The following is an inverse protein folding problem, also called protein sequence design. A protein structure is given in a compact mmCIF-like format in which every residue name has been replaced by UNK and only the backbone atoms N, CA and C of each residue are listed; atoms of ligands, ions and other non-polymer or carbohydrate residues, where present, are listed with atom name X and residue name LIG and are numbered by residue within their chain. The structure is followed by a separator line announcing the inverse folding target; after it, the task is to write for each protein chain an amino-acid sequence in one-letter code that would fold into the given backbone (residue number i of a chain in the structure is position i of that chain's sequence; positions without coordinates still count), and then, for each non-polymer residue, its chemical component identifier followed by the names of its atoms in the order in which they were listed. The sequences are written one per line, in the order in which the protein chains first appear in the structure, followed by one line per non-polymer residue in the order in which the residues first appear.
data_IF_620076549451
#
_entry.id   IF_620076549451
#
_cell.length_a   1.000
_cell.length_b   1.000
_cell.length_c   1.000
_cell.angle_alpha   90.00
_cell.angle_beta   90.00
_cell.angle_gamma   90.00
#
_symmetry.space_group_name_H-M   'P 1'
#
loop_
_entity.id
_entity.type
_entity.pdbx_description
1 polymer ?
#
# COMPACT_ATOMS: atom_id res chain seq x y z
N UNK A 1 -21.04 33.60 46.75
CA UNK A 1 -22.18 32.52 46.31
C UNK A 1 -22.45 33.41 45.00
N UNK A 2 -22.42 34.76 44.57
CA UNK A 2 -22.87 34.78 43.34
C UNK A 2 -21.99 34.91 41.73
N UNK A 3 -20.70 34.74 42.36
CA UNK A 3 -19.62 34.29 41.20
C UNK A 3 -19.62 32.42 40.93
N UNK A 4 -19.94 32.02 41.52
CA UNK A 4 -19.91 30.37 41.53
C UNK A 4 -21.13 30.27 40.80
N UNK A 5 -22.22 30.91 40.77
CA UNK A 5 -23.37 30.65 40.08
C UNK A 5 -23.23 31.17 38.45
N UNK A 6 -22.76 32.12 38.54
CA UNK A 6 -22.18 33.00 37.26
C UNK A 6 -20.85 32.03 36.40
N UNK A 7 -20.10 31.11 37.01
CA UNK A 7 -19.36 30.52 36.24
C UNK A 7 -20.08 29.11 35.79
N UNK A 8 -20.64 28.33 36.61
CA UNK A 8 -22.29 27.08 36.29
C UNK A 8 -22.80 27.43 35.09
N UNK A 9 -23.06 28.73 35.29
CA UNK A 9 -24.24 29.13 33.81
C UNK A 9 -23.02 29.55 32.56
N UNK A 10 -21.94 29.36 32.73
CA UNK A 10 -21.46 29.90 31.06
C UNK A 10 -20.37 28.22 30.92
N UNK A 11 -20.32 27.58 31.29
CA UNK A 11 -19.50 26.26 31.32
C UNK A 11 -20.28 25.18 30.99
N UNK A 12 -21.75 24.82 31.79
CA UNK A 12 -22.80 24.28 31.38
C UNK A 12 -23.19 24.14 29.76
N UNK A 13 -23.43 25.87 29.04
CA UNK A 13 -23.25 25.83 27.56
C UNK A 13 -22.48 25.62 26.85
N UNK A 14 -21.35 25.13 27.37
CA UNK A 14 -19.78 25.07 26.16
C UNK A 14 -20.04 23.58 26.23
N UNK A 15 -20.69 22.91 26.88
CA UNK A 15 -20.04 21.49 26.96
C UNK A 15 -20.71 20.15 26.84
N UNK A 16 -21.94 21.16 25.67
CA UNK A 16 -23.19 20.72 25.04
C UNK A 16 -22.63 20.53 23.51
N UNK A 17 -21.56 21.69 23.02
CA UNK A 17 -21.91 21.92 21.83
C UNK A 17 -20.35 21.58 21.24
N UNK A 18 -19.26 20.53 22.02
CA UNK A 18 -18.17 19.97 21.69
C UNK A 18 -18.37 18.59 20.94
N UNK A 19 -19.90 17.82 21.05
CA UNK A 19 -20.10 16.65 19.99
C UNK A 19 -20.39 16.95 18.45
N UNK A 20 -19.95 17.08 17.71
CA UNK A 20 -20.22 17.07 16.38
C UNK A 20 -19.62 17.76 15.52
N UNK A 21 -18.29 18.23 15.17
CA UNK A 21 -17.79 18.09 13.35
C UNK A 21 -16.48 17.35 13.83
N UNK A 22 -16.80 16.40 13.09
CA UNK A 22 -16.32 15.63 12.20
C UNK A 22 -16.13 16.08 10.77
N UNK A 23 -14.89 16.93 10.50
CA UNK A 23 -14.70 17.29 8.79
C UNK A 23 -15.43 15.68 8.24
N UNK A 24 -16.10 15.40 7.66
CA UNK A 24 -15.92 14.57 6.85
C UNK A 24 -15.35 15.11 5.51
N UNK A 25 -14.22 15.35 5.51
CA UNK A 25 -13.88 15.38 4.08
C UNK A 25 -14.09 14.05 3.23
N UNK A 26 -15.18 14.33 2.44
CA UNK A 26 -15.06 13.59 1.57
C UNK A 26 -14.68 13.97 0.40
N UNK A 27 -13.66 13.07 0.61
CA UNK A 27 -12.81 13.00 -0.66
C UNK A 27 -13.60 13.13 -1.80
N UNK A 28 -13.10 14.40 -2.15
CA UNK A 28 -14.25 14.26 -3.88
C UNK A 28 -13.27 13.55 -5.00
N UNK A 29 -13.89 12.45 -5.20
CA UNK A 29 -13.44 11.65 -6.14
C UNK A 29 -13.59 13.02 -7.26
N UNK A 30 -12.45 12.98 -7.94
CA UNK A 30 -12.18 13.94 -9.34
C UNK A 30 -13.34 13.03 -9.92
N UNK A 31 -14.10 13.67 -10.84
CA UNK A 31 -14.91 13.55 -11.54
C UNK A 31 -14.34 12.71 -13.03
N UNK A 32 -13.51 11.70 -12.68
CA UNK A 32 -12.90 10.98 -14.05
C UNK A 32 -13.93 10.63 -15.09
N UNK A 33 -13.69 11.35 -16.30
CA UNK A 33 -14.85 10.79 -16.97
C UNK A 33 -14.36 9.28 -17.60
N UNK A 34 -14.99 8.27 -16.68
CA UNK A 34 -14.66 6.91 -16.73
C UNK A 34 -15.18 6.54 -18.61
N UNK A 35 -15.49 7.80 -19.27
CA UNK A 35 -16.34 7.37 -20.83
C UNK A 35 -14.86 7.57 -21.70
N UNK A 36 -13.88 7.48 -21.21
CA UNK A 36 -13.24 7.85 -21.94
C UNK A 36 -12.41 6.41 -22.70
N UNK A 37 -12.48 6.32 -24.12
CA UNK A 37 -12.67 4.72 -24.34
C UNK A 37 -11.31 4.19 -24.50
N UNK A 38 -10.31 4.78 -24.49
CA UNK A 38 -8.86 4.51 -23.67
C UNK A 38 -8.18 4.94 -22.58
N UNK A 39 -7.07 4.38 -21.83
CA UNK A 39 -6.74 5.41 -20.67
C UNK A 39 -5.40 5.23 -20.99
N UNK A 40 -4.83 6.25 -20.85
CA UNK A 40 -3.29 6.85 -20.57
C UNK A 40 -2.76 5.77 -19.16
N UNK A 41 -1.26 5.62 -19.58
CA UNK A 41 -0.74 5.40 -17.99
C UNK A 41 -0.57 6.41 -16.82
N UNK A 42 -0.76 7.77 -17.15
CA UNK A 42 -0.81 8.22 -16.30
C UNK A 42 -2.53 8.69 -16.12
N UNK A 43 -3.86 8.65 -16.41
CA UNK A 43 -4.52 8.31 -16.06
C UNK A 43 -5.10 7.37 -15.10
N UNK A 44 -4.49 6.04 -15.03
CA UNK A 44 -4.33 4.97 -15.04
C UNK A 44 -3.94 5.23 -13.23
N UNK A 45 -2.92 5.55 -13.38
CA UNK A 45 -1.61 6.35 -11.65
C UNK A 45 -2.66 7.60 -11.03
N UNK A 46 -3.44 8.32 -11.74
CA UNK A 46 -4.42 9.36 -10.44
C UNK A 46 -5.23 8.58 -10.57
N UNK A 47 -5.82 7.95 -10.92
CA UNK A 47 -7.49 7.11 -10.73
C UNK A 47 -6.83 6.45 -9.47
N UNK A 48 -5.48 5.13 -9.88
CA UNK A 48 -5.34 4.35 -8.73
C UNK A 48 -5.53 5.24 -7.46
N UNK A 49 -4.31 6.49 -7.57
CA UNK A 49 -3.68 7.22 -6.19
C UNK A 49 -5.16 7.91 -5.07
N UNK A 50 -6.11 7.50 -6.41
CA UNK A 50 -7.28 8.39 -5.23
C UNK A 50 -8.30 7.40 -5.15
N UNK A 51 -8.52 5.91 -5.76
CA UNK A 51 -9.16 4.89 -5.39
C UNK A 51 -8.76 3.81 -5.01
N UNK A 52 -7.77 3.50 -4.61
CA UNK A 52 -7.00 2.43 -4.46
C UNK A 52 -7.57 1.89 -2.68
N UNK A 53 -7.68 0.58 -2.30
CA UNK A 53 -8.37 0.32 -0.83
C UNK A 53 -7.12 0.70 -0.05
N UNK A 54 -5.92 -0.11 -0.76
CA UNK A 54 -4.91 -0.36 0.52
C UNK A 54 -3.90 0.64 0.58
N UNK A 55 -3.99 2.18 -0.66
CA UNK A 55 -3.78 3.02 -0.64
C UNK A 55 -4.42 4.24 0.53
N UNK A 56 -5.84 3.89 0.16
CA UNK A 56 -6.69 5.15 1.24
C UNK A 56 -6.50 3.95 2.72
N UNK A 57 -5.93 2.93 2.91
CA UNK A 57 -5.55 2.47 4.32
C UNK A 57 -4.88 3.22 4.80
N UNK A 58 -3.67 3.02 4.29
CA UNK A 58 -2.54 3.69 4.53
C UNK A 58 -2.43 5.23 5.32
N UNK A 59 -3.23 5.66 3.92
CA UNK A 59 -3.66 7.76 4.49
C UNK A 59 -4.30 7.61 5.52
N UNK A 60 -5.33 6.56 6.51
CA UNK A 60 -6.19 6.71 7.55
C UNK A 60 -5.51 5.92 8.67
N UNK A 61 -4.48 5.23 8.56
CA UNK A 61 -3.46 4.56 9.63
C UNK A 61 -2.35 5.96 9.51
N UNK A 62 -2.05 6.80 8.38
CA UNK A 62 -1.50 8.03 9.27
C UNK A 62 -1.75 9.22 9.53
N UNK A 63 -3.52 9.15 9.33
CA UNK A 63 -4.15 10.00 10.05
C UNK A 63 -4.38 10.02 11.89
N UNK A 64 -4.85 8.32 11.65
CA UNK A 64 -4.53 7.94 13.01
C UNK A 64 -3.26 8.13 14.21
N UNK A 65 -1.97 8.11 13.34
CA UNK A 65 -1.08 8.29 13.91
C UNK A 65 -0.28 10.03 14.29
N UNK A 66 -1.27 10.40 13.60
CA UNK A 66 -1.28 11.86 13.52
C UNK A 66 -2.16 12.80 14.56
N UNK A 67 -3.66 11.91 14.94
CA UNK A 67 -4.28 11.83 16.09
C UNK A 67 -3.47 11.58 17.47
N UNK A 68 -2.71 10.36 17.21
CA UNK A 68 -1.88 9.85 18.50
C UNK A 68 -0.93 10.72 18.66
N UNK A 69 -0.25 11.62 17.82
CA UNK A 69 0.93 12.72 18.05
C UNK A 69 0.03 13.77 19.09
N UNK A 70 -1.42 14.36 18.49
CA UNK A 70 -2.13 15.44 18.60
C UNK A 70 -2.09 14.70 20.71
N UNK A 71 -3.09 13.63 20.90
CA UNK A 71 -3.22 13.80 21.52
C UNK A 71 -1.59 13.28 23.21
N UNK A 72 -0.76 13.10 22.11
CA UNK A 72 0.93 13.14 23.63
C UNK A 72 0.79 14.79 23.11
N UNK A 73 0.86 15.34 22.35
CA UNK A 73 0.96 16.89 23.15
C UNK A 73 -0.18 16.88 23.61
N UNK A 74 -1.39 16.80 24.17
CA UNK A 74 -2.00 17.59 24.75
C UNK A 74 -1.79 16.68 26.19
N UNK A 75 -0.89 15.68 26.28
CA UNK A 75 -1.03 15.51 27.70
C UNK A 75 0.27 16.51 28.53
N UNK A 76 0.41 17.85 27.93
CA UNK A 76 0.88 18.71 28.57
C UNK A 76 -0.39 19.78 29.60
N UNK A 77 -1.14 19.53 29.31
CA UNK A 77 -3.01 19.82 29.57
C UNK A 77 -3.09 19.45 30.82
N UNK A 78 -3.71 19.74 31.78
CA UNK A 78 -4.41 18.84 33.02
C UNK A 78 -5.93 17.80 32.42
N UNK A 79 -5.98 17.43 33.25
CA UNK A 79 -7.13 16.57 32.93
C UNK A 79 -7.78 16.71 34.16
N UNK A 80 -9.61 16.94 33.92
CA UNK A 80 -10.21 17.45 34.46
C UNK A 80 -11.45 16.13 34.19
N UNK A 81 -11.99 15.62 35.85
CA UNK A 81 -13.26 14.65 35.23
C UNK A 81 -13.93 14.56 36.52
N UNK A 82 -15.05 14.55 35.95
CA UNK A 82 -16.06 14.65 37.30
C UNK A 82 -16.69 13.26 37.49
N UNK A 83 -16.66 12.95 38.56
CA UNK A 83 -17.10 11.12 39.14
C UNK A 83 -18.46 11.32 40.12
N UNK A 84 -19.17 10.62 40.27
CA UNK A 84 -20.42 10.21 40.79
C UNK A 84 -20.34 8.89 41.60
N UNK A 85 -20.59 8.65 42.65
CA UNK A 85 -20.63 7.16 43.05
C UNK A 85 -21.84 7.46 44.00
N UNK A 86 -22.47 6.48 43.80
CA UNK A 86 -23.67 6.29 44.39
C UNK A 86 -24.18 4.64 45.46
N UNK A 87 -24.04 4.22 46.56
CA UNK A 87 -24.57 3.65 47.04
C UNK A 87 -25.56 3.11 47.89
N UNK A 88 -26.13 1.99 47.98
CA UNK A 88 -26.90 1.17 48.89
C UNK A 88 -26.22 -0.24 49.67
N UNK A 89 -26.42 0.31 50.82
CA UNK A 89 -26.14 -0.71 52.04
C UNK A 89 -27.07 -1.35 52.61
N UNK A 90 -27.26 -2.45 52.52
CA UNK A 90 -28.29 -3.24 53.75
C UNK A 90 -27.37 -4.61 54.57
N UNK A 91 -27.71 -4.01 55.39
CA UNK A 91 -27.09 -4.55 57.25
C UNK A 91 -28.30 -5.37 57.77
N UNK A 92 -28.08 -6.82 57.29
CA UNK A 92 -28.77 -8.26 57.74
C UNK A 92 -29.22 -8.38 59.49
N UNK A 93 -28.28 -7.58 59.85
CA UNK A 93 -28.49 -7.89 61.40
C UNK A 93 -27.51 -6.30 61.57
N UNK A 94 -28.40 -4.84 61.86
CA UNK A 94 -27.58 -3.93 62.50
C UNK A 94 -27.94 -4.16 63.94
N UNK A 95 -26.26 -3.38 64.26
CA UNK A 95 -26.47 -2.87 66.07
C UNK A 95 -27.62 -1.69 66.25
N UNK A 96 -28.05 -1.74 67.78
CA UNK A 96 -28.60 -1.09 67.87
C UNK A 96 -28.61 0.54 67.20
N UNK A 97 -27.18 1.26 66.96
CA UNK A 97 -26.83 2.49 66.69
C UNK A 97 -26.95 2.26 65.30
N UNK A 98 -26.97 1.20 64.39
CA UNK A 98 -27.02 1.30 63.15
C UNK A 98 -28.14 1.22 62.54
N UNK A 99 -28.36 1.93 61.21
CA UNK A 99 -29.39 2.17 60.37
C UNK A 99 -29.04 1.13 59.66
N UNK A 100 -30.41 -0.28 59.08
CA UNK A 100 -30.43 -1.18 58.36
C UNK A 100 -30.51 -1.12 56.63
N UNK A 101 -30.60 0.29 56.49
CA UNK A 101 -30.58 0.36 54.95
C UNK A 101 -29.93 1.45 54.97
N UNK A 102 -28.78 2.15 54.47
CA UNK A 102 -27.84 3.18 54.07
C UNK A 102 -27.59 3.17 52.83
N UNK A 103 -28.03 4.26 52.54
CA UNK A 103 -27.78 5.07 50.92
C UNK A 103 -27.03 6.50 51.24
N UNK A 104 -25.48 6.43 50.62
CA UNK A 104 -24.82 7.36 50.20
C UNK A 104 -24.73 7.59 48.70
N UNK A 105 -24.60 8.88 48.31
CA UNK A 105 -23.90 9.85 47.32
C UNK A 105 -22.51 10.12 47.73
N UNK A 106 -21.50 10.28 47.00
CA UNK A 106 -20.16 10.98 46.72
C UNK A 106 -20.25 12.00 45.38
N UNK A 107 -20.00 12.93 45.29
CA UNK A 107 -19.77 13.88 44.14
C UNK A 107 -18.27 14.79 44.25
N UNK A 108 -17.36 14.10 42.98
CA UNK A 108 -16.05 14.66 42.70
C UNK A 108 -15.47 15.57 42.06
N UNK A 109 -15.35 16.41 41.68
CA UNK A 109 -14.26 17.16 40.69
C UNK A 109 -13.15 16.99 40.77
N UNK A 110 -12.31 16.47 39.94
CA UNK A 110 -10.73 16.22 40.30
C UNK A 110 -10.43 16.80 38.67
N UNK A 111 -9.08 17.50 39.46
CA UNK A 111 -7.86 17.64 38.53
C UNK A 111 -6.65 17.36 38.31
N UNK A 112 -6.43 16.55 37.55
CA UNK A 112 -4.66 16.22 37.56
C UNK A 112 -3.75 16.58 36.70
N UNK A 113 -2.76 17.32 36.98
CA UNK A 113 -1.23 17.51 35.84
C UNK A 113 -0.23 17.20 36.63
N UNK A 114 0.11 16.36 35.45
CA UNK A 114 1.66 15.66 35.42
C UNK A 114 2.20 16.83 35.41
N UNK A 115 2.88 17.45 36.43
CA UNK A 115 4.34 18.49 35.87
C UNK A 115 5.65 17.93 35.32
N UNK A 116 5.76 16.83 35.63
CA UNK A 116 7.75 16.22 35.35
C UNK A 116 7.60 14.40 35.98
N UNK A 117 7.72 14.39 34.82
CA UNK A 117 7.44 12.77 34.53
C UNK A 117 8.99 12.17 34.27
N UNK A 118 10.22 12.79 34.28
CA UNK A 118 11.20 12.40 33.82
C UNK A 118 11.67 12.78 32.03
N UNK A 119 11.16 13.56 31.83
CA UNK A 119 11.21 13.72 30.23
C UNK A 119 10.27 12.44 29.73
N UNK A 120 9.50 11.58 29.97
CA UNK A 120 8.95 10.73 29.60
C UNK A 120 7.91 11.24 28.30
N UNK A 121 7.21 12.50 28.72
CA UNK A 121 6.08 12.70 28.01
C UNK A 121 7.24 13.33 26.72
N UNK A 122 7.99 14.35 26.73
CA UNK A 122 8.87 15.13 26.10
C UNK A 122 9.31 14.23 24.76
N UNK A 123 9.47 12.80 25.27
CA UNK A 123 9.89 11.73 24.54
C UNK A 123 9.49 11.21 23.73
N UNK A 124 8.36 10.95 24.46
CA UNK A 124 7.12 10.36 23.88
C UNK A 124 6.34 11.39 22.22
N UNK A 125 6.24 12.69 22.79
CA UNK A 125 5.63 13.40 21.73
C UNK A 125 7.06 12.98 20.40
N UNK A 126 8.00 12.78 20.87
CA UNK A 126 9.31 13.22 19.92
C UNK A 126 9.29 11.91 19.18
N UNK A 127 8.89 10.36 19.50
CA UNK A 127 8.86 9.20 19.45
C UNK A 127 7.65 8.98 18.17
N UNK A 128 6.14 9.70 19.00
CA UNK A 128 5.50 9.91 17.94
C UNK A 128 5.43 10.55 16.61
N UNK A 129 5.70 11.51 16.96
CA UNK A 129 6.41 12.51 15.60
C UNK A 129 7.27 11.56 15.21
N UNK A 130 7.99 10.92 14.77
CA UNK A 130 8.79 9.93 13.95
C UNK A 130 7.82 8.96 13.69
N UNK A 131 7.42 7.97 14.57
CA UNK A 131 6.14 7.08 14.01
C UNK A 131 5.06 7.67 12.76
N UNK A 132 4.61 9.19 13.29
CA UNK A 132 3.76 9.61 12.15
C UNK A 132 4.61 9.80 10.68
N UNK A 133 5.54 10.47 10.76
CA UNK A 133 6.77 10.46 9.65
C UNK A 133 7.05 9.47 8.91
N UNK A 134 7.47 7.93 9.77
CA UNK A 134 7.21 6.55 8.98
C UNK A 134 6.08 5.79 8.00
N UNK A 135 4.70 6.52 9.30
CA UNK A 135 3.87 6.00 8.62
C UNK A 135 3.50 7.03 6.77
N UNK A 136 3.83 8.57 6.84
CA UNK A 136 3.56 8.96 5.82
C UNK A 136 4.33 8.61 4.95
N UNK A 137 5.76 8.03 5.02
CA UNK A 137 6.43 7.59 3.90
C UNK A 137 6.13 6.30 4.00
N UNK A 138 5.37 5.69 4.42
CA UNK A 138 4.90 4.09 4.20
C UNK A 138 3.60 4.50 3.12
N UNK A 139 2.76 5.37 3.03
CA UNK A 139 1.58 5.94 1.70
C UNK A 139 2.60 6.54 0.57
N UNK A 140 3.89 6.94 0.71
CA UNK A 140 4.90 7.26 0.13
C UNK A 140 5.24 5.88 -0.96
N UNK A 141 5.61 4.87 -0.32
CA UNK A 141 5.92 3.39 -0.66
C UNK A 141 5.26 2.68 -1.16
N UNK A 142 3.99 2.65 -0.75
CA UNK A 142 2.75 2.41 -1.68
C UNK A 142 2.65 2.39 -2.93
N UNK A 143 2.30 3.95 -3.09
CA UNK A 143 2.19 4.80 -3.89
C UNK A 143 3.35 4.50 -5.44
N UNK A 144 4.47 3.73 -4.88
CA UNK A 144 5.51 3.57 -6.15
C UNK A 144 5.13 2.29 -6.03
N UNK A 145 4.96 1.75 -4.99
CA UNK A 145 4.71 0.07 -5.55
C UNK A 145 3.51 0.04 -6.76
N UNK A 146 2.28 0.50 -6.20
CA UNK A 146 1.33 0.94 -6.85
C UNK A 146 1.48 1.39 -8.68
N UNK A 147 2.59 2.21 -8.39
CA UNK A 147 3.02 2.68 -10.03
C UNK A 147 3.74 1.84 -10.87
N UNK A 148 4.23 0.87 -9.90
CA UNK A 148 5.16 -0.13 -10.72
C UNK A 148 4.50 -1.49 -11.21
N UNK A 149 3.23 -1.88 -10.19
CA UNK A 149 2.39 -2.58 -10.47
C UNK A 149 1.42 -2.05 -11.69
N UNK A 150 0.86 -0.97 -11.55
CA UNK A 150 0.42 -0.60 -13.16
C UNK A 150 0.82 -0.76 -13.89
N UNK A 151 2.23 -0.28 -14.26
CA UNK A 151 3.36 -0.61 -15.30
C UNK A 151 3.33 -1.76 -15.98
N UNK A 152 3.43 -3.16 -14.83
CA UNK A 152 3.62 -4.05 -15.27
C UNK A 152 1.96 -4.44 -16.00
N UNK A 153 0.82 -4.17 -15.92
CA UNK A 153 -0.30 -4.80 -15.78
C UNK A 153 -0.61 -4.26 -17.66
N UNK A 154 -0.62 -2.76 -17.41
CA UNK A 154 -0.36 -1.99 -18.46
C UNK A 154 -0.01 -2.35 -19.86
N UNK A 155 1.73 -2.58 -19.68
CA UNK A 155 2.47 -3.22 -20.74
C UNK A 155 2.30 -4.57 -21.04
N UNK A 156 1.22 -5.87 -19.82
CA UNK A 156 1.19 -6.97 -20.02
C UNK A 156 -0.55 -6.57 -20.81
N UNK A 157 -1.13 -5.60 -21.31
CA UNK A 157 -2.15 -5.02 -21.79
C UNK A 157 -1.93 -4.87 -23.18
N UNK A 158 -0.69 -4.32 -23.34
CA UNK A 158 -0.46 -3.58 -24.82
C UNK A 158 0.78 -4.88 -25.22
N UNK A 159 0.86 -5.60 -24.70
CA UNK A 159 1.55 -7.29 -25.35
C UNK A 159 0.64 -8.03 -25.69
N UNK A 160 -0.58 -8.52 -25.17
CA UNK A 160 -1.54 -8.90 -25.55
C UNK A 160 -2.63 -8.47 -26.53
N UNK A 161 -2.53 -7.15 -26.54
CA UNK A 161 -2.62 -6.49 -28.16
C UNK A 161 -2.42 -6.86 -28.91
N UNK A 162 -0.84 -6.48 -29.30
CA UNK A 162 -0.02 -6.81 -30.65
C UNK A 162 -0.07 -8.37 -30.83
N UNK A 163 0.26 -9.01 -28.89
CA UNK A 163 -0.17 -10.31 -29.72
C UNK A 163 -1.51 -11.29 -30.46
N UNK A 164 -2.46 -10.70 -30.50
CA UNK A 164 -3.87 -11.01 -30.96
C UNK A 164 -3.58 -10.29 -32.55
N UNK A 165 -2.96 -9.40 -32.74
CA UNK A 165 -2.56 -8.68 -34.36
C UNK A 165 -2.11 -9.59 -34.63
N UNK A 166 -1.02 -10.31 -33.81
CA UNK A 166 0.06 -11.06 -35.03
C UNK A 166 -0.61 -12.70 -35.23
N UNK A 167 -1.51 -13.13 -33.92
CA UNK A 167 -2.21 -13.66 -34.14
C UNK A 167 -3.71 -14.47 -35.47
N UNK A 168 -4.11 -12.72 -35.51
CA UNK A 168 -5.24 -13.28 -36.43
C UNK A 168 -4.34 -13.07 -37.96
N UNK A 169 -3.54 -11.99 -38.31
CA UNK A 169 -2.59 -12.09 -39.28
C UNK A 169 -2.39 -13.75 -39.58
N UNK A 170 -1.59 -14.50 -38.83
CA UNK A 170 -1.45 -15.80 -38.92
C UNK A 170 -3.04 -16.65 -39.23
N UNK A 171 -3.49 -16.49 -38.45
CA UNK A 171 -5.17 -17.19 -38.84
C UNK A 171 -5.35 -16.59 -40.52
N UNK A 172 -5.43 -15.54 -40.79
CA UNK A 172 -5.40 -14.82 -42.30
C UNK A 172 -4.95 -15.78 -42.66
N UNK A 173 -3.64 -15.98 -43.06
CA UNK A 173 -2.57 -16.84 -43.76
C UNK A 173 -2.60 -18.06 -43.99
N UNK A 174 -2.75 -18.88 -43.00
CA UNK A 174 -3.07 -20.55 -42.63
C UNK A 174 -4.91 -20.55 -43.14
N UNK A 175 -5.37 -19.64 -43.21
CA UNK A 175 -7.13 -19.94 -44.05
C UNK A 175 -6.72 -19.57 -45.72
N UNK A 176 -5.50 -18.89 -45.97
CA UNK A 176 -5.38 -18.78 -47.24
C UNK A 176 -4.56 -19.94 -47.79
N UNK A 177 -3.89 -20.44 -47.02
CA UNK A 177 -3.23 -21.68 -47.52
C UNK A 177 -3.91 -22.82 -47.81
N UNK A 178 -4.91 -23.26 -46.45
CA UNK A 178 -6.23 -24.21 -46.24
C UNK A 178 -6.84 -24.29 -47.53
N UNK A 179 -7.61 -23.08 -48.11
CA UNK A 179 -8.14 -23.00 -48.71
C UNK A 179 -7.33 -22.80 -50.50
N UNK A 180 -5.95 -22.75 -50.69
CA UNK A 180 -5.77 -23.44 -51.77
C UNK A 180 -5.10 -24.94 -51.65
N UNK A 181 -4.56 -25.61 -50.44
CA UNK A 181 -5.13 -26.94 -50.17
C UNK A 181 -5.65 -27.74 -50.61
N UNK A 182 -7.35 -27.04 -50.11
CA UNK A 182 -8.63 -27.61 -50.92
C UNK A 182 -8.46 -27.53 -52.64
N UNK A 183 -8.25 -26.73 -53.05
CA UNK A 183 -8.32 -26.43 -54.63
C UNK A 183 -7.30 -27.30 -55.49
N UNK A 184 -6.25 -27.48 -54.93
CA UNK A 184 -5.11 -28.55 -55.08
C UNK A 184 -6.08 -29.78 -55.32
N UNK A 185 -5.93 -30.62 -53.72
CA UNK A 185 -6.75 -31.40 -53.60
C UNK A 185 -7.82 -31.75 -54.65
N UNK A 186 -8.82 -31.46 -54.78
CA UNK A 186 -9.91 -31.26 -55.58
C UNK A 186 -9.29 -31.70 -57.44
N UNK A 187 -8.36 -31.11 -57.26
CA UNK A 187 -7.62 -31.44 -58.79
C UNK A 187 -7.13 -32.43 -58.67
N UNK A 188 -6.51 -33.28 -57.70
CA UNK A 188 -5.40 -34.71 -57.90
C UNK A 188 -4.53 -33.97 -57.46
N UNK A 189 -3.98 -32.98 -57.00
CA UNK A 189 -2.28 -32.77 -56.94
C UNK A 189 -2.19 -32.45 -55.80
N UNK A 190 -2.51 -32.82 -54.56
CA UNK A 190 -2.73 -32.95 -53.34
C UNK A 190 -3.20 -34.11 -52.95
N UNK A 191 -2.46 -34.40 -52.28
CA UNK A 191 -3.07 -35.69 -50.79
C UNK A 191 -4.56 -35.22 -50.41
N UNK A 192 -5.26 -36.03 -49.67
CA UNK A 192 -6.07 -36.07 -48.72
C UNK A 192 -5.46 -35.86 -47.16
N UNK A 193 -4.14 -36.19 -47.01
CA UNK A 193 -3.63 -36.27 -46.13
C UNK A 193 -3.07 -34.93 -45.60
N UNK A 194 -2.07 -34.17 -46.92
CA UNK A 194 -1.73 -33.33 -46.76
C UNK A 194 -2.88 -32.16 -46.55
N UNK A 195 -3.73 -32.29 -47.40
CA UNK A 195 -4.96 -31.31 -46.89
C UNK A 195 -5.39 -31.22 -45.19
N UNK A 196 -5.57 -32.47 -44.76
CA UNK A 196 -6.23 -31.97 -43.42
C UNK A 196 -4.94 -31.91 -42.56
N UNK A 197 -3.50 -32.19 -42.90
CA UNK A 197 -2.83 -31.09 -42.04
C UNK A 197 -2.74 -29.86 -42.14
N UNK A 198 -2.42 -29.09 -43.21
CA UNK A 198 -2.58 -28.17 -43.60
C UNK A 198 -4.16 -27.40 -42.91
N UNK A 199 -5.21 -27.91 -42.89
CA UNK A 199 -6.68 -27.51 -41.98
C UNK A 199 -6.58 -27.82 -40.53
N UNK A 200 -5.65 -28.95 -40.44
CA UNK A 200 -5.79 -28.91 -38.80
C UNK A 200 -4.88 -27.39 -38.35
N UNK A 201 -3.92 -27.39 -38.87
CA UNK A 201 -2.75 -25.98 -38.79
C UNK A 201 -3.68 -24.66 -38.84
N UNK A 202 -4.63 -24.82 -39.51
CA UNK A 202 -5.86 -23.40 -39.52
C UNK A 202 -6.31 -23.32 -38.38
N UNK A 203 -6.85 -24.48 -37.62
CA UNK A 203 -7.43 -24.72 -36.80
C UNK A 203 -6.73 -24.41 -35.16
N UNK A 204 -5.30 -24.53 -35.84
CA UNK A 204 -4.68 -24.33 -34.24
C UNK A 204 -4.31 -23.00 -34.26
N UNK A 205 -4.65 -22.25 -35.54
CA UNK A 205 -3.74 -20.53 -35.45
C UNK A 205 -4.93 -20.29 -34.79
N UNK A 206 -6.39 -20.53 -35.35
CA UNK A 206 -7.92 -20.11 -34.46
C UNK A 206 -7.70 -20.19 -33.33
N UNK A 207 -7.92 -21.25 -32.51
CA UNK A 207 -7.49 -21.72 -31.00
C UNK A 207 -6.45 -20.22 -30.86
N UNK A 208 -5.40 -20.52 -31.28
CA UNK A 208 -4.38 -19.24 -31.00
C UNK A 208 -4.79 -18.29 -30.92
N UNK A 209 -5.75 -17.69 -31.55
CA UNK A 209 -6.27 -16.37 -31.78
C UNK A 209 -7.22 -15.75 -30.42
N UNK A 210 -8.20 -17.40 -29.93
CA UNK A 210 -9.01 -17.35 -29.33
C UNK A 210 -8.06 -17.15 -28.05
N UNK A 211 -7.35 -17.97 -27.70
CA UNK A 211 -6.18 -17.88 -26.16
C UNK A 211 -5.64 -16.96 -26.46
N UNK A 212 -5.33 -15.93 -27.44
CA UNK A 212 -4.57 -14.39 -27.01
C UNK A 212 -5.82 -13.51 -26.96
N UNK A 213 -7.02 -13.49 -27.22
CA UNK A 213 -8.32 -12.65 -26.90
C UNK A 213 -8.52 -12.93 -25.52
N UNK A 214 -8.59 -14.32 -25.09
CA UNK A 214 -8.93 -14.51 -23.35
C UNK A 214 -7.65 -14.03 -23.13
N UNK A 215 -6.68 -13.82 -23.11
CA UNK A 215 -5.40 -13.29 -22.24
C UNK A 215 -5.55 -11.82 -22.27
N UNK A 216 -5.62 -11.65 -22.90
CA UNK A 216 -6.26 -9.79 -23.23
C UNK A 216 -7.59 -9.37 -22.06
N UNK A 217 -8.13 -10.30 -22.34
CA UNK A 217 -9.36 -10.00 -21.14
C UNK A 217 -9.20 -10.12 -20.08
N UNK A 218 -8.09 -11.25 -19.44
CA UNK A 218 -7.76 -11.54 -18.16
C UNK A 218 -6.49 -10.06 -17.74
N UNK A 219 -5.79 -9.62 -18.55
CA UNK A 219 -5.20 -8.50 -18.46
C UNK A 219 -6.02 -7.72 -18.01
N UNK A 220 -6.71 -6.97 -18.66
CA UNK A 220 -7.44 -6.18 -18.55
C UNK A 220 -8.22 -6.69 -17.09
N UNK A 221 -8.55 -7.06 -16.89
CA UNK A 221 -9.18 -7.82 -15.30
C UNK A 221 -8.62 -7.48 -14.33
N UNK A 222 -6.81 -8.16 -14.79
CA UNK A 222 -6.28 -7.75 -13.66
C UNK A 222 -5.65 -6.13 -13.42
N UNK A 223 -5.88 -5.47 -14.31
CA UNK A 223 -5.21 -3.81 -14.29
C UNK A 223 -6.75 -3.39 -13.32
N UNK A 224 -7.99 -3.62 -14.33
CA UNK A 224 -9.70 -3.01 -13.31
C UNK A 224 -9.41 -3.31 -12.04
N UNK A 225 -8.57 -4.74 -11.58
CA UNK A 225 -8.71 -5.11 -10.22
C UNK A 225 -7.94 -4.33 -9.61
N UNK A 226 -6.55 -3.91 -9.89
CA UNK A 226 -5.73 -2.69 -9.15
C UNK A 226 -5.93 -1.40 -9.00
N UNK A 227 -7.27 -1.37 -10.18
CA UNK A 227 -7.60 0.34 -10.18
C UNK A 227 -9.14 0.02 -8.84
N UNK A 228 -9.49 -0.82 -8.92
CA UNK A 228 -11.03 -0.88 -7.97
C UNK A 228 -11.82 -0.28 -8.63
N UNK A 229 -11.96 -0.51 -10.01
CA UNK A 229 -13.02 -0.37 -11.46
C UNK A 229 -14.15 -1.23 -10.78
N UNK A 230 -15.48 -1.14 -11.18
CA UNK A 230 -16.77 -1.93 -11.08
C UNK A 230 -16.56 -3.49 -12.64
N UNK A 231 -17.21 -3.68 -12.34
CA UNK A 231 -16.91 -5.01 -13.67
C UNK A 231 -17.84 -4.82 -14.80
N UNK A 232 -18.38 -3.95 -14.80
CA UNK A 232 -19.61 -3.36 -15.35
C UNK A 232 -19.33 -2.71 -16.46
N UNK A 233 -17.73 -1.64 -16.19
CA UNK A 233 -17.06 -0.52 -16.72
C UNK A 233 -16.00 -1.14 -18.08
N UNK A 234 -16.87 -0.63 -19.18
CA UNK A 234 -16.00 -1.01 -19.88
C UNK A 234 -14.49 -0.40 -20.17
N UNK A 235 -13.41 -0.89 -20.59
CA UNK A 235 -11.99 -0.50 -19.90
C UNK A 235 -11.02 -1.02 -21.22
N UNK A 236 -10.20 0.12 -21.42
CA UNK A 236 -9.33 -0.18 -22.73
C UNK A 236 -8.41 0.67 -22.09
N UNK A 237 -6.48 0.44 -22.29
CA UNK A 237 -5.93 1.22 -22.23
C UNK A 237 -5.48 2.07 -23.54
N UNK A 238 -4.73 2.90 -23.95
CA UNK A 238 -4.44 3.52 -24.81
C UNK A 238 -2.87 3.07 -25.19
N UNK A 239 -3.03 2.83 -27.09
CA UNK A 239 -1.76 2.04 -27.10
C UNK A 239 -0.48 3.46 -27.19
N UNK A 240 0.54 2.44 -26.86
CA UNK A 240 1.84 3.56 -26.76
C UNK A 240 2.78 2.46 -28.39
N UNK A 241 3.28 3.49 -28.95
CA UNK A 241 4.36 3.15 -29.92
C UNK A 241 5.97 3.02 -29.15
N UNK A 242 6.70 1.95 -29.09
CA UNK A 242 8.11 1.95 -29.15
C UNK A 242 8.72 2.08 -29.76
N UNK A 243 9.85 3.23 -29.63
CA UNK A 243 11.02 3.13 -30.56
C UNK A 243 11.86 2.43 -30.75
N UNK A 244 11.94 1.38 -31.73
CA UNK A 244 13.33 0.34 -31.80
C UNK A 244 14.99 1.07 -31.31
N UNK A 245 14.72 2.22 -31.48
CA UNK A 245 16.22 2.78 -30.88
C UNK A 245 16.12 3.04 -29.48
N UNK A 246 14.85 3.10 -28.93
CA UNK A 246 15.03 3.13 -27.34
C UNK A 246 15.25 1.94 -26.89
N UNK A 247 14.23 0.87 -27.34
CA UNK A 247 14.64 -0.77 -27.11
C UNK A 247 16.16 -1.02 -26.66
N UNK A 248 16.58 -0.28 -28.29
CA UNK A 248 18.18 -0.77 -28.01
C UNK A 248 19.08 -0.04 -27.46
N UNK A 249 19.23 1.15 -26.54
CA UNK A 249 19.41 2.13 -26.14
C UNK A 249 20.10 1.26 -24.66
N UNK A 250 21.77 1.98 -24.59
CA UNK A 250 22.90 1.47 -24.05
C UNK A 250 21.76 1.39 -21.99
N UNK A 251 22.00 0.52 -21.30
CA UNK A 251 21.85 0.14 -19.66
C UNK A 251 22.44 1.34 -18.83
N UNK A 252 21.74 1.93 -17.94
CA UNK A 252 22.00 3.00 -17.14
C UNK A 252 23.33 2.17 -16.03
N UNK A 253 24.62 3.07 -15.71
CA UNK A 253 25.28 1.59 -14.65
C UNK A 253 24.40 1.20 -13.62
N UNK A 254 24.46 0.22 -13.28
CA UNK A 254 24.23 -0.79 -12.01
C UNK A 254 24.40 0.55 -10.65
N UNK A 255 25.25 0.91 -10.33
CA UNK A 255 26.21 1.40 -8.96
C UNK A 255 25.31 2.80 -9.10
N UNK A 256 25.04 3.52 -10.51
CA UNK A 256 24.62 4.43 -10.32
C UNK A 256 23.15 4.42 -10.09
N UNK A 257 22.48 3.64 -10.53
CA UNK A 257 20.66 3.34 -10.05
C UNK A 257 20.60 3.28 -8.55
N UNK A 258 21.67 2.00 -8.38
CA UNK A 258 21.43 2.06 -6.88
C UNK A 258 21.76 2.93 -6.15
N UNK A 259 23.18 3.93 -5.95
CA UNK A 259 23.39 4.99 -5.17
C UNK A 259 22.30 5.51 -5.45
N UNK A 260 21.53 6.07 -6.44
CA UNK A 260 20.60 7.15 -6.80
C UNK A 260 19.48 6.47 -5.99
N UNK A 261 18.93 5.65 -5.71
CA UNK A 261 17.59 5.01 -5.23
C UNK A 261 17.71 4.59 -3.49
N UNK A 262 19.07 4.58 -3.02
CA UNK A 262 19.41 4.69 -1.72
C UNK A 262 19.14 6.08 -1.46
N UNK A 263 19.12 7.30 -2.26
CA UNK A 263 19.46 8.17 -1.65
C UNK A 263 17.82 9.02 -1.65
N UNK A 264 16.48 8.69 -1.97
CA UNK A 264 15.61 9.26 -2.05
C UNK A 264 14.17 8.29 -1.88
N UNK A 265 14.63 6.48 -1.52
CA UNK A 265 13.63 5.36 -1.43
C UNK A 265 13.16 5.41 -0.13
N UNK A 266 11.30 5.84 -0.29
CA UNK A 266 10.75 5.59 0.88
C UNK A 266 11.30 4.81 1.96
N UNK A 267 11.35 3.65 1.50
CA UNK A 267 11.54 2.36 2.23
C UNK A 267 12.67 2.60 2.87
N UNK A 268 13.55 3.08 2.87
CA UNK A 268 15.18 3.02 2.97
C UNK A 268 14.69 4.17 4.58
N UNK A 269 13.86 5.45 4.06
CA UNK A 269 14.19 6.58 4.75
C UNK A 269 13.11 6.07 6.15
N UNK A 270 12.18 4.85 5.97
CA UNK A 270 11.45 4.56 6.53
C UNK A 270 12.37 3.78 7.85
N UNK A 271 12.95 3.06 7.06
CA UNK A 271 13.83 1.52 8.40
C UNK A 271 14.65 2.86 8.94
N UNK A 272 15.01 3.88 8.10
CA UNK A 272 16.21 4.89 9.34
C UNK A 272 15.42 5.44 10.24
N UNK A 273 14.68 6.13 9.78
CA UNK A 273 13.65 7.09 10.72
C UNK A 273 13.35 6.07 12.15
N UNK A 274 12.59 5.06 12.06
CA UNK A 274 12.64 3.81 12.65
C UNK A 274 13.55 3.27 13.98
N UNK A 275 14.97 3.26 13.37
CA UNK A 275 16.21 3.16 14.32
C UNK A 275 16.33 5.16 15.16
N UNK A 276 15.97 5.72 14.22
CA UNK A 276 15.90 7.12 14.88
C UNK A 276 15.13 7.00 16.41
N UNK A 277 13.97 6.66 16.27
CA UNK A 277 12.41 6.94 16.77
C UNK A 277 13.03 5.73 17.50
N UNK A 278 13.51 4.32 17.88
CA UNK A 278 14.27 3.98 18.86
C UNK A 278 14.69 4.18 19.62
N UNK A 279 15.68 5.51 19.46
CA UNK A 279 15.92 6.05 20.46
C UNK A 279 15.55 6.97 21.45
N UNK A 280 14.60 7.44 21.01
CA UNK A 280 13.45 7.95 21.79
C UNK A 280 12.75 6.78 23.14
N UNK A 281 12.27 5.58 22.31
CA UNK A 281 12.09 4.86 23.31
C UNK A 281 12.86 4.09 24.13
N UNK A 282 14.17 4.37 24.06
CA UNK A 282 15.49 4.25 25.30
C UNK A 282 15.47 5.27 26.20
N UNK A 283 15.17 6.28 25.42
CA UNK A 283 15.15 7.87 26.47
C UNK A 283 13.44 7.81 27.38
N UNK A 284 12.65 7.03 26.85
CA UNK A 284 11.36 7.23 27.83
C UNK A 284 11.30 6.08 28.64
N UNK A 285 12.43 4.87 28.35
CA UNK A 285 12.59 3.85 29.69
C UNK A 285 13.56 4.52 30.58
N UNK A 286 14.52 5.34 30.14
CA UNK A 286 15.33 5.84 31.02
C UNK A 286 14.70 6.78 31.78
N UNK A 287 13.93 7.29 31.68
CA UNK A 287 12.53 8.49 31.84
C UNK A 287 11.83 7.65 33.23
N UNK A 288 11.82 6.61 33.36
CA UNK A 288 11.50 5.80 34.65
C UNK A 288 12.24 5.74 35.76
N UNK A 289 13.67 6.32 35.85
CA UNK A 289 14.42 6.30 36.64
C UNK A 289 14.36 7.78 37.67
N UNK A 290 13.31 8.74 36.83
CA UNK A 290 13.38 9.69 37.28
C UNK A 290 12.34 9.80 38.31
N UNK A 291 12.19 10.96 39.45
CA UNK A 291 10.73 11.52 40.43
C UNK A 291 10.07 11.68 39.05
N UNK A 292 8.61 10.82 39.62
CA UNK A 292 7.34 11.95 38.81
C UNK A 292 7.17 12.60 39.95
N UNK A 293 6.48 13.89 39.24
CA UNK A 293 5.80 15.35 40.46
C UNK A 293 4.41 15.48 39.57
N UNK A 294 3.54 15.19 40.38
CA UNK A 294 1.76 15.55 40.12
C UNK A 294 1.10 16.45 40.59
N UNK A 295 0.56 17.32 40.59
CA UNK A 295 -0.17 18.38 41.10
C UNK A 295 -1.92 17.62 40.58
N UNK A 296 -2.51 17.59 41.88
CA UNK A 296 -3.82 17.13 42.22
C UNK A 296 -4.70 18.22 42.33
N UNK A 297 -5.90 18.93 42.64
CA UNK A 297 -6.84 19.71 42.98
C UNK A 297 -8.19 19.15 42.89
N UNK A 298 -8.73 19.04 43.99
CA UNK A 298 -10.06 18.20 44.21
C UNK A 298 -11.00 19.03 44.99
N UNK A 299 -12.28 18.94 44.42
CA UNK A 299 -13.74 19.85 44.94
C UNK A 299 -14.48 18.14 45.17
N UNK A 300 -14.90 17.93 46.58
CA UNK A 300 -15.81 16.82 46.69
C UNK A 300 -17.15 17.08 47.69
N UNK A 301 -17.97 16.44 47.93
CA UNK A 301 -18.99 16.55 48.48
C UNK A 301 -19.42 15.12 48.71
N UNK A 302 -20.22 14.67 50.01
CA UNK A 302 -20.97 13.89 50.15
C UNK A 302 -22.28 13.57 50.85
N UNK A 303 -23.14 12.61 50.62
CA UNK A 303 -24.34 12.69 51.42
C UNK A 303 -24.80 11.30 51.71
N UNK A 304 -25.72 11.20 53.05
CA UNK A 304 -25.61 9.77 53.53
C UNK A 304 -27.27 9.54 53.94
N UNK A 305 -28.09 8.62 53.69
CA UNK A 305 -29.30 8.40 54.54
C UNK A 305 -29.17 8.41 55.82
N UNK A 306 -29.84 8.86 56.63
CA UNK A 306 -30.12 9.34 58.30
C UNK A 306 -29.59 9.83 58.82
N UNK A 307 -28.76 11.17 58.09
CA UNK A 307 -27.48 12.24 58.81
C UNK A 307 -27.76 13.12 58.37
N UNK A 308 -29.40 13.44 58.25
CA UNK A 308 -30.47 14.43 58.15
C UNK A 308 -30.37 14.92 57.04
N UNK A 309 -30.93 16.49 56.57
CA UNK A 309 -31.43 16.91 55.04
C UNK A 309 -30.04 16.81 54.26
N UNK A 310 -30.38 16.64 53.23
CA UNK A 310 -29.46 16.19 52.02
C UNK A 310 -28.62 17.87 51.54
N UNK A 311 -29.81 18.91 51.25
CA UNK A 311 -28.91 20.22 51.06
C UNK A 311 -27.87 20.45 52.38
N UNK A 312 -28.28 20.50 53.66
CA UNK A 312 -27.14 20.81 54.28
C UNK A 312 -26.02 19.99 54.40
N UNK A 313 -26.42 18.26 54.59
CA UNK A 313 -24.92 17.63 54.37
C UNK A 313 -24.01 17.84 53.19
N UNK A 314 -24.64 17.88 51.78
CA UNK A 314 -23.70 18.36 50.37
C UNK A 314 -23.40 20.05 51.05
N UNK A 315 -23.60 20.68 52.09
CA UNK A 315 -22.76 22.00 51.84
C UNK A 315 -21.86 21.89 53.07
N UNK A 316 -21.98 21.17 54.35
CA UNK A 316 -21.43 20.90 55.56
C UNK A 316 -20.38 19.92 55.08
N UNK A 317 -20.29 18.78 54.17
CA UNK A 317 -19.53 18.01 53.42
C UNK A 317 -18.24 18.84 52.42
N UNK A 318 -18.73 19.52 51.88
CA UNK A 318 -17.97 20.54 50.69
C UNK A 318 -16.58 19.98 51.27
N UNK A 319 -15.69 19.47 50.62
CA UNK A 319 -14.37 19.74 50.88
C UNK A 319 -13.24 20.41 49.55
N UNK A 320 -12.87 21.38 49.24
CA UNK A 320 -11.61 21.56 48.77
C UNK A 320 -10.15 20.71 49.21
N UNK A 321 -9.59 20.13 48.02
CA UNK A 321 -8.30 19.72 48.52
C UNK A 321 -7.25 20.05 47.13
N UNK A 322 -6.04 20.43 47.60
CA UNK A 322 -4.63 20.41 46.57
C UNK A 322 -3.78 19.95 47.10
N UNK A 323 -3.45 19.26 46.70
CA UNK A 323 -1.58 18.09 46.94
C UNK A 323 -0.74 18.14 45.58
N UNK A 324 0.37 18.36 46.00
CA UNK A 324 1.39 18.38 45.41
C UNK A 324 2.18 16.37 45.49
N UNK A 325 2.25 15.53 44.83
CA UNK A 325 2.45 14.00 45.28
C UNK A 325 4.18 14.20 44.52
N UNK A 326 5.42 13.55 44.75
CA UNK A 326 6.27 13.42 44.50
C UNK A 326 6.18 11.79 44.52
N UNK A 327 6.41 10.80 43.41
CA UNK A 327 6.84 10.14 43.60
C UNK A 327 8.49 9.33 42.73
N UNK A 328 9.70 8.81 43.81
CA UNK A 328 10.49 8.19 43.43
C UNK A 328 10.89 6.71 43.42
N UNK A 329 11.03 5.99 42.64
CA UNK A 329 11.36 4.99 42.34
C UNK A 329 12.31 4.60 42.96
N UNK A 330 12.48 3.86 44.06
CA UNK A 330 13.74 3.50 44.78
C UNK A 330 14.24 1.73 44.75
N UNK A 331 13.44 1.29 44.46
CA UNK A 331 13.35 -0.37 44.16
C UNK A 331 12.37 -1.02 43.36
N UNK A 332 12.23 -1.23 42.17
CA UNK A 332 11.25 -1.21 41.10
C UNK A 332 11.86 -3.07 40.62
N UNK A 333 12.19 -3.71 41.03
CA UNK A 333 12.39 -5.36 40.95
C UNK A 333 13.30 -5.26 39.47
N UNK A 334 14.24 -4.39 39.26
CA UNK A 334 14.86 -3.98 38.19
C UNK A 334 13.64 -3.76 36.74
N UNK A 335 12.45 -3.75 36.72
CA UNK A 335 11.24 -2.97 36.12
C UNK A 335 12.22 -2.16 35.02
N UNK A 336 12.57 -0.93 35.25
CA UNK A 336 13.31 0.26 34.27
C UNK A 336 14.42 -0.15 34.02
N UNK A 337 15.32 -0.61 34.34
CA UNK A 337 16.70 -1.97 33.97
C UNK A 337 16.28 -2.49 32.68
N UNK A 338 15.60 -3.43 32.63
CA UNK A 338 14.97 -4.39 32.05
C UNK A 338 14.24 -3.50 30.78
N UNK A 339 13.29 -2.89 30.74
CA UNK A 339 12.95 -1.53 30.17
C UNK A 339 13.61 -0.99 29.06
N UNK A 340 14.92 -0.27 29.84
CA UNK A 340 16.57 0.35 28.50
C UNK A 340 16.68 -1.47 28.62
N UNK A 341 17.19 -2.35 29.04
CA UNK A 341 18.02 -3.16 27.92
C UNK A 341 16.99 -3.47 26.93
N UNK A 342 15.47 -3.66 26.84
CA UNK A 342 14.55 -3.93 25.56
C UNK A 342 14.33 -2.99 24.54
N UNK A 343 14.28 -1.75 25.09
CA UNK A 343 14.49 -1.00 24.63
C UNK A 343 16.18 -0.56 23.20
N UNK A 344 16.99 -0.89 23.89
CA UNK A 344 18.04 -0.40 22.88
C UNK A 344 18.56 -2.24 22.61
N UNK A 345 17.89 -3.43 22.83
CA UNK A 345 18.10 -4.19 21.68
C UNK A 345 17.08 -4.38 20.64
N UNK A 346 15.61 -3.65 20.76
CA UNK A 346 14.77 -3.06 19.45
C UNK A 346 15.44 -1.92 19.09
N UNK A 347 16.59 -1.28 19.11
CA UNK A 347 17.54 -0.31 18.28
C UNK A 347 18.17 -1.43 17.73
N UNK A 348 18.79 -1.83 18.02
CA UNK A 348 20.03 -3.32 17.59
C UNK A 348 19.14 -3.82 16.06
N UNK A 349 18.01 -3.58 16.59
CA UNK A 349 16.82 -4.73 15.67
C UNK A 349 16.51 -4.10 14.41
N UNK A 350 16.11 -2.90 14.35
CA UNK A 350 16.00 -1.65 13.86
C UNK A 350 17.23 -1.21 12.65
N UNK A 351 18.25 -1.34 13.77
CA UNK A 351 19.90 -1.14 12.88
C UNK A 351 19.83 -2.13 11.81
N UNK A 352 19.55 -3.47 12.17
CA UNK A 352 19.62 -4.73 11.04
C UNK A 352 18.61 -4.37 10.48
N UNK A 353 17.50 -3.80 10.29
CA UNK A 353 16.01 -4.38 9.55
C UNK A 353 16.93 -3.00 8.22
N UNK A 354 17.34 -1.81 9.21
CA UNK A 354 17.47 -1.11 7.73
C UNK A 354 18.76 -1.44 6.81
N UNK A 355 19.92 -2.82 7.85
CA UNK A 355 20.76 -3.07 6.57
C UNK A 355 19.92 -4.44 5.83
N UNK A 356 18.91 -4.79 6.16
CA UNK A 356 18.42 -5.89 5.53
C UNK A 356 17.66 -5.15 4.29
N UNK A 357 17.16 -4.11 4.66
CA UNK A 357 16.08 -3.24 3.67
C UNK A 357 17.18 -2.93 2.13
N UNK A 358 18.35 -2.24 2.88
CA UNK A 358 19.36 -2.07 1.70
C UNK A 358 20.31 -3.19 0.86
N UNK A 359 20.09 -4.42 1.44
CA UNK A 359 20.47 -5.46 0.86
C UNK A 359 19.37 -6.13 -0.16
N UNK A 360 17.90 -6.21 0.22
CA UNK A 360 16.74 -6.29 -0.61
C UNK A 360 16.73 -5.60 -1.80
N UNK A 361 16.93 -3.92 -1.36
CA UNK A 361 16.80 -3.23 -2.66
C UNK A 361 18.37 -3.45 -3.64
N UNK A 362 19.55 -3.65 -2.82
CA UNK A 362 20.93 -4.19 -3.91
C UNK A 362 20.26 -5.52 -5.02
N UNK A 363 20.33 -6.39 -4.23
CA UNK A 363 19.37 -7.74 -5.13
C UNK A 363 18.24 -7.80 -6.00
N UNK A 364 16.86 -6.39 -5.64
CA UNK A 364 16.12 -6.08 -6.21
C UNK A 364 16.69 -5.06 -7.71
N UNK A 365 17.67 -4.72 -7.41
CA UNK A 365 17.61 -3.58 -8.55
C UNK A 365 18.94 -4.62 -9.75
N UNK A 366 19.69 -5.59 -8.65
CA UNK A 366 20.57 -6.05 -9.68
C UNK A 366 19.82 -7.05 -10.49
N UNK A 367 18.76 -7.56 -9.99
CA UNK A 367 17.56 -8.74 -10.41
C UNK A 367 17.35 -8.15 -11.88
N UNK A 368 16.47 -6.95 -11.61
CA UNK A 368 16.02 -6.11 -12.37
C UNK A 368 17.23 -5.75 -13.54
N UNK A 369 18.09 -5.01 -13.27
CA UNK A 369 19.32 -5.67 -14.46
C UNK A 369 19.82 -6.42 -15.00
N UNK A 370 20.33 -7.61 -14.54
CA UNK A 370 20.03 -9.13 -15.09
C UNK A 370 19.07 -9.26 -16.19
N UNK A 371 17.68 -9.03 -15.75
CA UNK A 371 16.57 -9.06 -16.57
C UNK A 371 16.53 -8.34 -17.98
N UNK A 372 17.11 -6.75 -17.14
CA UNK A 372 17.29 -6.02 -18.31
C UNK A 372 18.43 -6.16 -19.78
N UNK A 373 19.74 -6.86 -19.41
CA UNK A 373 20.88 -7.04 -20.10
C UNK A 373 19.99 -8.35 -20.94
N UNK A 374 19.30 -9.52 -20.08
CA UNK A 374 19.02 -10.50 -20.46
C UNK A 374 17.76 -10.45 -21.63
N UNK A 375 17.01 -9.46 -21.26
CA UNK A 375 15.80 -9.05 -22.43
C UNK A 375 16.39 -8.56 -23.79
N UNK A 376 17.17 -7.50 -23.39
CA UNK A 376 17.73 -6.57 -24.77
C UNK A 376 18.44 -7.55 -25.06
N UNK A 377 19.29 -8.38 -25.13
CA UNK A 377 20.13 -9.84 -25.68
C UNK A 377 19.14 -10.38 -26.75
N UNK A 378 18.41 -11.00 -25.99
CA UNK A 378 17.39 -11.64 -26.33
C UNK A 378 16.24 -11.02 -27.25
N UNK A 379 16.09 -9.95 -27.22
CA UNK A 379 15.57 -8.85 -28.40
C UNK A 379 16.48 -8.96 -29.90
N UNK A 380 17.24 -8.05 -29.68
CA UNK A 380 18.28 -8.15 -30.36
C UNK A 380 18.52 -9.65 -31.41
N UNK A 381 18.55 -10.83 -30.87
CA UNK A 381 18.88 -12.35 -31.18
C UNK A 381 17.49 -12.70 -32.13
N UNK A 382 16.56 -12.38 -31.51
CA UNK A 382 14.90 -13.01 -31.74
C UNK A 382 14.30 -12.20 -33.10
N UNK A 383 14.81 -11.13 -32.85
CA UNK A 383 14.78 -9.72 -34.41
C UNK A 383 15.78 -10.74 -35.74
N UNK A 384 17.02 -10.90 -35.57
CA UNK A 384 17.45 -11.87 -36.81
C UNK A 384 17.19 -12.96 -36.73
N UNK A 385 16.44 -13.63 -35.83
CA UNK A 385 15.64 -14.62 -35.63
C UNK A 385 14.25 -14.63 -36.75
N UNK A 386 13.38 -13.70 -36.50
CA UNK A 386 12.00 -13.56 -36.59
C UNK A 386 12.53 -13.13 -38.48
N UNK A 387 13.31 -12.36 -38.68
CA UNK A 387 13.98 -12.19 -40.14
C UNK A 387 14.13 -13.76 -40.96
N UNK A 388 15.06 -13.98 -40.51
CA UNK A 388 15.63 -15.31 -40.92
C UNK A 388 14.54 -16.17 -41.13
N UNK A 389 13.81 -16.34 -40.19
CA UNK A 389 12.44 -17.37 -40.09
C UNK A 389 11.17 -16.78 -41.08
N UNK A 390 10.91 -14.95 -41.20
CA UNK A 390 10.11 -15.08 -42.70
C UNK A 390 10.60 -15.07 -43.86
N UNK A 391 11.54 -14.90 -43.89
CA UNK A 391 12.49 -15.42 -45.33
C UNK A 391 12.29 -16.72 -45.70
N UNK A 392 12.29 -17.74 -44.88
CA UNK A 392 12.33 -18.87 -44.67
C UNK A 392 10.99 -19.34 -45.03
N UNK A 393 10.02 -18.89 -44.23
CA UNK A 393 8.41 -18.97 -44.81
C UNK A 393 7.81 -18.77 -45.97
N UNK A 394 8.37 -17.56 -46.69
CA UNK A 394 8.06 -17.05 -47.27
C UNK A 394 8.61 -17.77 -48.84
N UNK A 395 9.75 -18.35 -48.81
CA UNK A 395 10.47 -19.00 -49.96
C UNK A 395 9.71 -20.58 -49.82
N UNK A 396 9.63 -21.34 -48.65
CA UNK A 396 8.93 -22.45 -48.65
C UNK A 396 7.33 -22.64 -49.08
N UNK A 397 6.51 -21.30 -48.72
CA UNK A 397 5.20 -20.92 -49.67
C UNK A 397 5.64 -21.13 -50.83
N UNK A 398 6.21 -20.29 -51.45
CA UNK A 398 6.71 -20.05 -53.28
C UNK A 398 7.03 -21.55 -53.41
N UNK A 399 7.76 -22.29 -53.03
CA UNK A 399 8.30 -23.78 -52.92
C UNK A 399 6.92 -24.93 -53.24
N UNK A 400 6.05 -24.59 -52.02
CA UNK A 400 5.17 -25.62 -52.25
C UNK A 400 4.30 -24.99 -53.37
N UNK A 401 3.83 -23.86 -53.63
CA UNK A 401 3.28 -23.38 -54.68
C UNK A 401 3.57 -23.93 -56.09
N UNK A 402 5.09 -24.03 -56.07
CA UNK A 402 5.15 -25.10 -57.25
C UNK A 402 5.28 -26.58 -57.05
N UNK A 403 5.31 -27.17 -55.82
CA UNK A 403 4.79 -28.68 -55.66
C UNK A 403 6.76 -28.83 -55.73
N UNK A 404 7.98 -28.22 -55.15
CA UNK A 404 9.27 -28.60 -55.13
C UNK A 404 8.81 -28.72 -53.13
N UNK A 405 8.25 -28.63 -52.55
CA UNK A 405 9.02 -28.73 -50.98
C UNK A 405 6.80 -29.62 -50.77
N UNK A 406 7.54 -30.57 -49.77
CA UNK A 406 6.45 -31.36 -49.20
C UNK A 406 5.57 -30.31 -47.95
N UNK A 407 4.39 -30.95 -47.67
CA UNK A 407 3.76 -30.09 -46.46
C UNK A 407 4.16 -29.89 -45.41
N UNK A 408 4.78 -31.10 -44.97
CA UNK A 408 5.41 -31.28 -43.99
C UNK A 408 6.91 -29.89 -43.34
N UNK A 409 7.46 -30.05 -44.64
CA UNK A 409 8.28 -28.85 -44.73
C UNK A 409 7.56 -27.27 -44.38
N UNK A 410 6.13 -27.15 -45.26
CA UNK A 410 5.24 -25.72 -44.92
C UNK A 410 5.42 -25.50 -43.60
N UNK A 411 4.55 -26.67 -43.26
CA UNK A 411 4.30 -26.18 -41.12
C UNK A 411 5.15 -26.09 -40.46
N UNK A 412 6.67 -26.88 -41.21
CA UNK A 412 8.09 -26.26 -39.85
C UNK A 412 8.42 -24.81 -40.45
N UNK A 413 8.00 -24.71 -41.30
CA UNK A 413 8.79 -23.03 -41.35
C UNK A 413 7.35 -22.13 -40.88
N UNK A 414 6.34 -22.51 -41.07
CA UNK A 414 4.80 -21.75 -40.73
C UNK A 414 5.32 -21.89 -38.95
N UNK A 415 5.26 -22.99 -38.35
CA UNK A 415 5.98 -23.25 -36.80
C UNK A 415 6.71 -22.48 -36.60
N UNK A 416 7.73 -22.36 -37.41
CA UNK A 416 9.37 -21.23 -36.77
C UNK A 416 8.97 -20.16 -36.85
N UNK A 417 8.41 -19.58 -38.08
CA UNK A 417 7.62 -18.08 -37.90
C UNK A 417 6.84 -17.88 -36.90
N UNK A 418 6.09 -18.65 -36.19
CA UNK A 418 5.34 -18.40 -34.85
C UNK A 418 5.99 -17.84 -34.07
N UNK A 419 6.88 -19.22 -33.68
CA UNK A 419 7.86 -19.34 -32.31
C UNK A 419 8.74 -17.73 -32.74
N UNK A 420 9.29 -17.50 -33.50
CA UNK A 420 10.25 -16.03 -33.77
C UNK A 420 9.11 -14.92 -33.35
N UNK A 421 7.90 -15.16 -33.87
CA UNK A 421 7.00 -13.68 -33.50
C UNK A 421 6.64 -13.55 -32.08
N UNK A 422 6.54 -14.60 -31.20
CA UNK A 422 5.86 -14.79 -29.91
C UNK A 422 7.09 -14.44 -29.57
N UNK A 423 8.68 -14.89 -29.80
CA UNK A 423 9.44 -14.62 -28.68
C UNK A 423 10.27 -13.53 -28.87
N UNK A 424 10.26 -12.58 -29.91
CA UNK A 424 10.83 -11.25 -30.26
C UNK A 424 9.64 -10.22 -29.51
N UNK A 425 8.34 -10.58 -29.45
CA UNK A 425 6.95 -9.86 -28.98
C UNK A 425 7.52 -10.09 -27.27
N UNK A 426 7.78 -10.95 -26.97
CA UNK A 426 7.82 -11.14 -25.24
C UNK A 426 9.18 -10.58 -24.99
N UNK A 427 10.70 -10.43 -25.87
CA UNK A 427 11.48 -10.19 -25.56
C UNK A 427 11.45 -8.52 -25.84
N UNK A 428 10.97 -8.05 -26.74
CA UNK A 428 10.62 -6.77 -26.80
C UNK A 428 9.89 -6.03 -25.18
N UNK A 429 8.66 -6.23 -25.24
CA UNK A 429 7.53 -5.89 -23.81
C UNK A 429 8.72 -5.94 -22.63
N UNK A 430 9.28 -7.07 -22.29
CA UNK A 430 10.25 -7.98 -21.22
C UNK A 430 11.70 -6.83 -21.33
N UNK A 431 12.18 -6.88 -22.30
CA UNK A 431 13.20 -5.25 -22.34
C UNK A 431 12.56 -3.62 -21.93
N UNK A 432 11.20 -3.35 -22.35
CA UNK A 432 10.50 -2.11 -22.22
C UNK A 432 10.41 -2.21 -20.55
N UNK A 433 9.76 -3.29 -19.72
CA UNK A 433 9.52 -3.13 -18.69
C UNK A 433 10.74 -2.48 -17.70
N UNK A 434 11.61 -3.58 -17.82
CA UNK A 434 12.82 -3.66 -17.36
C UNK A 434 13.77 -2.14 -17.23
N UNK A 435 13.39 -1.79 -18.43
CA UNK A 435 14.34 -0.29 -18.51
C UNK A 435 13.49 0.69 -18.09
N UNK A 436 12.42 0.87 -17.70
CA UNK A 436 11.33 1.48 -17.05
C UNK A 436 11.41 1.46 -15.72
N UNK A 437 11.90 0.13 -15.84
CA UNK A 437 12.02 0.19 -13.85
C UNK A 437 13.06 0.53 -13.14
N UNK A 438 14.22 0.36 -14.36
CA UNK A 438 15.87 1.01 -13.87
C UNK A 438 15.33 2.62 -14.02
N UNK A 439 14.89 3.02 -14.89
CA UNK A 439 14.79 4.34 -14.99
C UNK A 439 14.29 5.04 -13.29
N UNK A 440 12.93 4.53 -13.60
CA UNK A 440 12.30 4.56 -11.71
C UNK A 440 12.92 4.54 -11.11
N UNK A 441 14.04 3.75 -10.37
CA UNK A 441 15.13 3.43 -9.54
C UNK A 441 15.92 4.72 -9.41
N UNK A 442 15.99 5.23 -10.72
CA UNK A 442 16.66 6.41 -10.95
C UNK A 442 16.26 8.15 -11.02
N UNK A 443 15.02 7.43 -11.50
CA UNK A 443 14.33 9.55 -12.19
C UNK A 443 13.24 9.55 -10.97
N UNK A 444 13.02 8.38 -9.88
CA UNK A 444 11.18 8.37 -9.34
C UNK A 444 10.35 8.64 -9.77
N UNK A 445 10.43 8.38 -11.33
CA UNK A 445 9.39 8.24 -12.36
C UNK A 445 8.97 7.62 -13.50
N UNK A 446 8.32 7.02 -13.96
CA UNK A 446 7.71 6.46 -14.68
C UNK A 446 7.07 7.13 -15.99
N UNK A 447 7.93 7.79 -17.21
CA UNK A 447 7.31 8.41 -18.37
C UNK A 447 7.41 6.97 -19.30
N UNK A 448 6.40 7.68 -20.44
CA UNK A 448 6.15 7.14 -22.01
C UNK A 448 6.27 8.20 -22.45
#
# INVERSE_FOLDING_TARGET
IGLIHSFMQLHVKIFVFGLLACPSALMHAADYDISAAAWTFSQCLDYAYSNNISLQRLVLDNQSDEATLEQSKAQWQPTLGFSTTQGYINYASPSESQTANVYSGAYDLNASWTVFNGNIRRNQIKYDEMQQRISALGVDEQRYTLQTEILSKYLNILYAKEAIAIARKNVEVSKYQMERAEALMNSGKLSRVDYSQIESQWHTDRYSLTTAETNLASAKVALKTLLELDITTDFDVADIDFDDAEIAAELPRKTTVFDTACSWMPALQRYKLAGEAEQYSIDIARGGYYPTVSLNAGVGTSNTSGSGNLGTQLKERLNEQISVTVSVPILDQKKNKTAVAKARIARLNADLDYQEAMTSLSQTIEGIYIDAENAQSKYESCAEKLKSASLTDELVNEQFALGLVNTLDLLNAHSSLLTAQQELLQAKYLTILNKRLLNFYQTQQISF
#
